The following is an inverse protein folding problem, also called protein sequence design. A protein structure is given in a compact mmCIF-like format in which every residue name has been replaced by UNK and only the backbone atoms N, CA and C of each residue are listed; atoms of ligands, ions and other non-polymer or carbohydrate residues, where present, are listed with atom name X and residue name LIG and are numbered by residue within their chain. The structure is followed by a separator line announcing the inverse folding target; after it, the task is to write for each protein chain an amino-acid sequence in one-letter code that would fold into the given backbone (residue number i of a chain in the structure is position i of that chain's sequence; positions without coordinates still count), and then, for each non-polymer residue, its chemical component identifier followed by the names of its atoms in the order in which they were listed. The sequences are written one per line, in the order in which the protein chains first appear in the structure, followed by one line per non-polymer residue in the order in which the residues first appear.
data_IF_640935959229
#
_entry.id   IF_640935959229
#
_cell.length_a   1.000
_cell.length_b   1.000
_cell.length_c   1.000
_cell.angle_alpha   90.00
_cell.angle_beta   90.00
_cell.angle_gamma   90.00
#
_symmetry.space_group_name_H-M   'P 1'
#
loop_
_entity.id
_entity.type
_entity.pdbx_description
1 polymer ?
#
# COMPACT_ATOMS: atom_id res chain seq x y z
N UNK A 1 -6.28 26.86 24.06
CA UNK A 1 -6.02 25.72 22.82
C UNK A 1 -5.50 26.11 21.46
N UNK A 2 -4.51 25.77 22.11
CA UNK A 2 -3.06 25.92 21.15
C UNK A 2 -3.82 25.53 19.55
N UNK A 3 -3.45 26.23 18.41
CA UNK A 3 -3.75 26.02 17.27
C UNK A 3 -2.60 25.86 16.35
N UNK A 4 -3.05 25.05 15.46
CA UNK A 4 -2.24 24.38 14.53
C UNK A 4 -1.58 25.42 13.71
N UNK A 5 0.21 25.79 13.58
CA UNK A 5 0.58 26.47 12.71
C UNK A 5 -0.24 25.67 11.44
N UNK A 6 -0.97 26.78 10.38
CA UNK A 6 -1.33 26.04 8.77
C UNK A 6 -0.07 27.17 8.08
N UNK A 7 0.47 26.62 7.41
CA UNK A 7 1.13 27.37 6.14
C UNK A 7 0.09 28.11 4.92
N UNK A 8 0.08 28.79 4.53
CA UNK A 8 -1.19 28.94 3.23
C UNK A 8 0.30 28.35 2.14
N UNK A 9 -0.59 27.25 1.53
CA UNK A 9 0.24 26.38 0.66
C UNK A 9 -0.78 26.34 -0.42
N UNK A 10 -0.26 25.83 -1.95
CA UNK A 10 -1.04 24.62 -2.85
C UNK A 10 -1.65 23.67 -2.10
N UNK A 11 -3.16 23.37 -2.47
CA UNK A 11 -3.51 22.48 -1.78
C UNK A 11 -3.87 21.41 -3.04
N UNK A 12 -3.85 21.65 -4.15
CA UNK A 12 -4.37 21.07 -5.17
C UNK A 12 -3.88 19.31 -5.75
N UNK A 13 -2.37 19.44 -5.36
CA UNK A 13 -1.48 18.54 -5.31
C UNK A 13 -1.80 17.64 -3.91
N UNK A 14 -1.70 17.92 -2.85
CA UNK A 14 -1.76 17.18 -1.53
C UNK A 14 -2.92 16.92 -1.80
N UNK A 15 -4.68 17.10 -2.15
CA UNK A 15 -5.60 16.76 -2.08
C UNK A 15 -5.85 15.43 -3.06
N UNK A 16 -4.70 15.79 -4.21
CA UNK A 16 -4.77 14.52 -5.02
C UNK A 16 -4.05 13.55 -4.83
N UNK A 17 -2.77 13.63 -4.10
CA UNK A 17 -2.54 12.62 -3.53
C UNK A 17 -3.06 11.95 -2.73
N UNK A 18 -3.85 12.62 -1.88
CA UNK A 18 -4.69 11.69 -0.72
C UNK A 18 -5.83 11.44 -1.10
N UNK A 19 -6.74 11.39 -2.13
CA UNK A 19 -7.26 11.30 -3.05
C UNK A 19 -6.81 9.32 -4.42
N UNK A 20 -5.65 9.74 -3.96
CA UNK A 20 -4.76 8.02 -4.44
C UNK A 20 -5.06 7.26 -3.80
N UNK A 21 -4.57 8.19 -2.63
CA UNK A 21 -3.93 6.86 -1.07
C UNK A 21 -4.99 6.02 -0.82
N UNK A 22 -6.06 7.18 -0.99
CA UNK A 22 -7.58 6.41 -0.37
C UNK A 22 -8.44 5.74 -1.17
N UNK A 23 -8.12 5.54 -2.57
CA UNK A 23 -8.37 4.89 -3.27
C UNK A 23 -7.59 3.64 -3.52
N UNK A 24 -6.84 3.46 -3.64
CA UNK A 24 -5.61 2.10 -3.37
C UNK A 24 -5.78 1.53 -2.37
N UNK A 25 -5.85 1.93 -1.06
CA UNK A 25 -5.94 1.62 0.73
C UNK A 25 -7.53 0.77 -0.07
N UNK A 26 -8.76 1.71 -0.21
CA UNK A 26 -9.85 1.16 -0.58
C UNK A 26 -9.98 -0.30 -1.45
N UNK A 27 -9.15 -0.23 -2.20
CA UNK A 27 -9.20 -1.40 -3.29
C UNK A 27 -8.58 -2.76 -2.57
N UNK A 28 -7.44 -2.60 -1.87
CA UNK A 28 -6.45 -3.61 -1.25
C UNK A 28 -7.73 -3.81 -0.26
N UNK A 29 -8.49 -3.14 0.33
CA UNK A 29 -9.05 -3.98 1.61
C UNK A 29 -10.60 -4.70 0.86
N UNK A 30 -11.21 -3.82 -0.01
CA UNK A 30 -11.78 -4.44 -1.06
C UNK A 30 -11.41 -5.81 -1.29
N UNK A 31 -10.40 -5.96 -1.76
CA UNK A 31 -9.61 -7.51 -1.56
C UNK A 31 -9.72 -8.38 -0.62
N UNK A 32 -10.07 -8.50 0.07
CA UNK A 32 -10.45 -9.70 1.42
C UNK A 32 -11.50 -9.95 1.98
N UNK A 33 -11.95 -10.96 2.36
CA UNK A 33 -13.31 -11.50 2.96
C UNK A 33 -14.23 -10.78 3.80
N UNK A 34 -12.83 -9.93 4.60
CA UNK A 34 -13.32 -9.12 5.89
C UNK A 34 -13.97 -7.85 5.80
N UNK A 35 -14.12 -7.40 4.49
CA UNK A 35 -14.48 -5.92 3.55
C UNK A 35 -15.84 -6.25 3.04
N UNK A 36 -16.77 -5.20 3.63
CA UNK A 36 -18.18 -4.91 3.63
C UNK A 36 -18.53 -5.28 2.18
N UNK A 37 -17.86 -4.68 0.63
CA UNK A 37 -17.57 -4.30 -0.42
C UNK A 37 -16.51 -5.35 -1.21
N UNK A 38 -16.29 -6.78 -0.61
CA UNK A 38 -16.13 -7.67 -1.02
C UNK A 38 -16.58 -8.24 -2.25
N UNK A 39 -15.82 -8.67 -3.60
CA UNK A 39 -16.07 -9.27 -4.25
C UNK A 39 -16.29 -10.90 -4.98
N UNK A 40 -14.86 -10.77 -5.02
CA UNK A 40 -14.03 -11.95 -5.06
C UNK A 40 -12.66 -11.61 -4.79
N UNK A 41 -12.11 -13.27 -4.51
CA UNK A 41 -10.83 -13.19 -4.35
C UNK A 41 -9.61 -12.55 -5.14
N UNK A 42 -8.52 -11.81 -4.90
CA UNK A 42 -7.85 -11.34 -6.05
C UNK A 42 -6.73 -12.56 -7.38
N UNK A 43 -6.69 -13.52 -6.85
CA UNK A 43 -6.55 -14.68 -7.32
C UNK A 43 -7.43 -15.62 -8.42
N UNK A 44 -8.25 -15.07 -8.43
CA UNK A 44 -9.63 -15.48 -9.37
C UNK A 44 -9.84 -14.74 -10.08
N UNK A 45 -9.90 -13.31 -9.80
CA UNK A 45 -10.11 -12.26 -10.61
C UNK A 45 -9.98 -12.24 -12.13
N UNK A 46 -10.33 -12.12 -13.04
CA UNK A 46 -10.67 -12.07 -14.52
C UNK A 46 -9.28 -11.29 -14.64
N UNK A 47 -8.65 -10.32 -14.37
CA UNK A 47 -7.62 -8.66 -14.58
C UNK A 47 -6.05 -10.14 -13.94
N UNK A 48 -6.41 -10.82 -13.35
CA UNK A 48 -4.87 -11.53 -12.71
C UNK A 48 -4.76 -13.18 -13.09
N UNK A 49 -6.03 -13.82 -13.47
CA UNK A 49 -6.13 -14.61 -14.55
C UNK A 49 -5.31 -15.08 -15.65
N UNK A 50 -4.03 -15.97 -15.54
CA UNK A 50 -3.64 -16.64 -17.03
C UNK A 50 -3.50 -18.11 -16.35
N UNK A 51 -3.05 -18.68 -17.62
CA UNK A 51 -2.78 -20.02 -17.88
C UNK A 51 -2.74 -21.38 -16.68
N UNK A 52 -1.83 -21.05 -15.71
CA UNK A 52 -1.49 -21.57 -14.41
C UNK A 52 -1.79 -20.73 -13.01
N UNK A 53 -2.02 -21.46 -12.45
CA UNK A 53 -2.35 -20.65 -10.92
C UNK A 53 -1.03 -20.57 -10.24
N UNK A 54 0.11 -21.01 -10.48
CA UNK A 54 1.47 -20.46 -10.10
C UNK A 54 1.73 -19.09 -11.10
N UNK A 55 1.52 -19.33 -12.47
CA UNK A 55 1.57 -17.74 -13.22
C UNK A 55 0.44 -16.90 -12.69
N UNK A 56 -0.85 -17.33 -12.32
CA UNK A 56 -1.83 -15.88 -11.64
C UNK A 56 -1.06 -15.48 -10.71
N UNK A 57 -0.83 -16.26 -9.67
CA UNK A 57 -0.26 -15.85 -8.61
C UNK A 57 1.06 -14.88 -8.83
N UNK A 58 1.81 -15.47 -9.75
CA UNK A 58 2.72 -14.40 -10.00
C UNK A 58 2.83 -13.40 -10.18
N UNK A 59 1.98 -12.89 -11.26
CA UNK A 59 0.87 -12.03 -11.76
C UNK A 59 0.18 -10.86 -11.06
N UNK A 60 -0.49 -11.56 -9.59
CA UNK A 60 -1.07 -11.15 -8.57
C UNK A 60 -0.18 -10.20 -8.15
N UNK A 61 1.00 -11.03 -7.70
CA UNK A 61 2.21 -10.77 -6.48
C UNK A 61 3.18 -9.50 -7.03
N UNK A 62 3.20 -9.39 -8.13
CA UNK A 62 3.91 -8.43 -8.69
C UNK A 62 3.03 -7.08 -9.24
N UNK A 63 1.81 -7.16 -9.18
CA UNK A 63 0.78 -6.06 -9.13
C UNK A 63 0.68 -5.57 -7.71
N UNK A 64 0.57 -6.24 -6.70
CA UNK A 64 0.84 -6.02 -5.64
C UNK A 64 2.44 -5.24 -4.90
N UNK A 65 3.15 -5.44 -5.44
CA UNK A 65 4.51 -4.79 -5.73
C UNK A 65 4.19 -3.96 -6.28
N UNK A 66 4.00 -3.42 -7.26
CA UNK A 66 3.52 -1.97 -8.17
C UNK A 66 2.60 -1.33 -7.28
N UNK A 67 1.84 -1.63 -6.72
CA UNK A 67 0.74 -1.06 -5.89
C UNK A 67 1.05 -0.88 -4.36
N UNK A 68 1.91 -1.31 -4.04
CA UNK A 68 2.75 -0.72 -2.57
C UNK A 68 3.74 0.04 -2.77
N UNK A 69 4.62 -0.27 -4.04
CA UNK A 69 6.04 0.72 -4.23
C UNK A 69 5.24 2.32 -5.02
N UNK A 70 4.22 2.01 -5.52
CA UNK A 70 3.18 3.37 -5.75
C UNK A 70 2.54 3.96 -4.05
N UNK A 71 2.15 3.67 -3.16
CA UNK A 71 1.63 4.01 -2.26
C UNK A 71 2.90 4.72 -1.87
N UNK A 72 3.83 3.99 -1.29
CA UNK A 72 4.96 4.53 -0.94
C UNK A 72 5.58 5.76 -1.54
N UNK A 73 6.02 5.57 -2.93
CA UNK A 73 6.31 7.30 -3.50
C UNK A 73 4.88 8.17 -3.48
N UNK A 74 3.73 7.31 -3.51
CA UNK A 74 3.05 8.90 -2.74
C UNK A 74 2.69 9.24 -1.76
N UNK A 75 2.92 8.49 -0.42
CA UNK A 75 3.22 8.75 0.86
C UNK A 75 4.87 9.82 0.97
N UNK A 76 5.72 9.58 0.46
CA UNK A 76 7.10 10.61 0.34
C UNK A 76 6.80 11.78 -0.36
N UNK A 77 6.10 11.46 -1.83
CA UNK A 77 5.90 12.56 -2.42
C UNK A 77 5.03 14.00 -1.18
N UNK A 78 3.57 13.36 -0.59
CA UNK A 78 2.81 14.05 0.45
C UNK A 78 4.18 14.37 1.82
N UNK A 79 4.70 14.18 1.82
CA UNK A 79 5.33 14.47 3.01
C UNK A 79 6.31 15.32 2.60
N UNK A 80 7.56 14.81 1.25
CA UNK A 80 7.76 16.11 0.67
C UNK A 80 7.26 17.84 1.18
N UNK A 81 5.82 17.69 -0.05
CA UNK A 81 5.25 18.87 0.13
C UNK A 81 4.96 19.33 1.73
N UNK A 82 4.69 18.41 2.20
CA UNK A 82 4.42 19.06 3.66
C UNK A 82 5.90 19.70 4.65
N UNK A 83 6.68 18.69 3.76
CA UNK A 83 8.39 19.59 4.99
C UNK A 83 8.69 20.42 4.19
N UNK A 84 8.30 20.91 2.64
CA UNK A 84 8.71 22.13 2.24
C UNK A 84 7.71 23.12 2.21
N UNK A 85 6.71 22.99 2.28
CA UNK A 85 5.55 24.03 2.91
C UNK A 85 6.36 24.89 4.40
N UNK A 86 6.54 23.85 5.64
CA UNK A 86 6.97 24.39 6.62
C UNK A 86 8.54 24.14 6.98
N UNK A 87 9.38 24.35 5.97
CA UNK A 87 10.59 24.41 6.50
C UNK A 87 11.46 23.23 7.45
N UNK A 88 10.86 21.99 7.18
CA UNK A 88 11.61 21.37 8.35
C UNK A 88 12.18 20.25 7.89
N UNK A 89 13.14 20.57 6.36
CA UNK A 89 14.68 19.53 5.87
C UNK A 89 14.86 19.27 6.77
N UNK A 90 15.70 20.02 7.93
CA UNK A 90 17.01 19.70 8.81
C UNK A 90 16.28 18.36 9.95
N UNK A 91 14.80 18.63 10.30
CA UNK A 91 13.86 17.83 10.88
C UNK A 91 13.38 16.57 10.62
N UNK A 92 13.11 16.27 9.42
CA UNK A 92 12.36 15.28 8.76
C UNK A 92 12.97 14.71 7.16
N UNK A 93 12.72 13.35 7.42
CA UNK A 93 12.89 12.76 6.16
C UNK A 93 11.69 12.92 5.31
N UNK A 94 11.84 12.26 3.76
CA UNK A 94 10.73 12.15 3.04
C UNK A 94 10.40 10.87 3.33
N UNK A 95 11.45 10.11 3.43
CA UNK A 95 11.00 8.05 2.97
C UNK A 95 10.63 8.00 4.17
N UNK A 96 9.43 7.18 3.92
CA UNK A 96 8.94 6.02 4.56
C UNK A 96 9.31 4.91 4.39
N UNK A 97 9.15 3.94 5.58
CA UNK A 97 9.84 2.73 5.52
C UNK A 97 8.95 1.42 5.15
N UNK A 98 9.10 0.70 4.33
CA UNK A 98 8.30 -0.69 3.03
C UNK A 98 7.60 -1.10 4.51
N UNK A 99 8.06 -1.52 6.06
CA UNK A 99 6.54 -2.18 6.96
C UNK A 99 5.82 -0.87 7.61
N UNK A 100 5.99 0.43 7.26
CA UNK A 100 5.00 1.39 7.35
C UNK A 100 3.49 1.76 6.26
N UNK A 101 4.16 1.01 5.20
CA UNK A 101 3.31 1.08 3.86
C UNK A 101 2.28 0.05 4.35
N UNK A 102 0.73 0.68 4.65
CA UNK A 102 -0.43 -0.12 5.69
C UNK A 102 -0.96 -0.89 4.64
N UNK A 103 -0.82 -0.87 3.54
CA UNK A 103 -1.69 -2.07 2.57
C UNK A 103 -1.26 -3.20 3.31
N UNK A 104 -2.85 -4.32 3.17
CA UNK A 104 -2.87 -5.67 3.60
C UNK A 104 -1.81 -6.55 2.78
N UNK A 105 -2.01 -6.25 1.44
CA UNK A 105 -1.00 -7.22 0.23
C UNK A 105 0.31 -6.70 0.33
N UNK A 106 1.02 -5.79 1.52
CA UNK A 106 2.34 -5.52 1.39
C UNK A 106 3.13 -6.63 3.14
N UNK A 107 3.35 -7.67 2.36
CA UNK A 107 4.02 -8.79 3.40
C UNK A 107 4.43 -7.77 4.55
N UNK A 108 5.66 -7.32 4.39
CA UNK A 108 6.55 -6.43 5.34
C UNK A 108 5.43 -5.68 6.34
N UNK A 109 4.20 -4.91 5.88
CA UNK A 109 3.37 -4.49 6.94
C UNK A 109 2.53 -5.71 7.62
N UNK A 110 1.86 -7.02 6.80
CA UNK A 110 0.99 -7.67 6.88
C UNK A 110 1.85 -8.69 8.29
N UNK A 111 2.80 -9.01 8.22
CA UNK A 111 3.98 -10.30 8.70
C UNK A 111 4.82 -9.31 9.92
N UNK A 112 5.48 -8.43 9.24
CA UNK A 112 6.51 -7.43 10.47
C UNK A 112 7.88 -7.73 9.75
N UNK A 113 8.54 -6.68 10.37
CA UNK A 113 9.81 -6.75 9.78
C UNK A 113 10.82 -7.66 11.02
N UNK A 114 10.31 -8.79 11.47
CA UNK A 114 11.88 -9.61 11.74
C UNK A 114 11.88 -10.92 11.30
N UNK A 115 11.26 -10.74 10.08
CA UNK A 115 11.24 -12.16 9.08
C UNK A 115 12.11 -11.28 7.86
N UNK A 116 12.68 -12.63 7.38
CA UNK A 116 13.08 -12.23 5.88
C UNK A 116 12.33 -12.08 4.68
N UNK A 117 13.07 -11.53 3.36
CA UNK A 117 11.91 -11.36 2.51
C UNK A 117 11.20 -12.89 1.97
N UNK A 118 12.28 -13.76 2.00
CA UNK A 118 11.56 -14.96 1.50
C UNK A 118 10.80 -15.95 2.25
N UNK A 119 10.95 -15.49 3.90
CA UNK A 119 9.62 -16.01 4.94
C UNK A 119 8.83 -15.07 4.38
N UNK A 120 8.42 -14.03 4.71
CA UNK A 120 7.36 -12.74 4.13
C UNK A 120 6.79 -13.17 3.03
N UNK A 121 7.38 -13.47 1.75
CA UNK A 121 6.92 -14.07 0.63
C UNK A 121 6.10 -15.64 0.58
N UNK A 122 6.57 -16.48 1.62
CA UNK A 122 6.24 -17.82 1.74
C UNK A 122 4.97 -17.58 2.96
N UNK A 123 4.68 -16.96 3.53
CA UNK A 123 3.72 -16.54 4.26
C UNK A 123 2.69 -15.79 3.20
N UNK A 124 3.03 -14.89 2.86
CA UNK A 124 1.74 -14.26 1.47
C UNK A 124 1.20 -15.14 0.95
N UNK A 125 2.29 -15.82 0.22
CA UNK A 125 1.71 -17.19 -0.85
C UNK A 125 1.24 -18.31 0.16
N UNK A 126 1.31 -18.49 1.44
CA UNK A 126 0.42 -19.70 1.75
C UNK A 126 -0.83 -18.92 2.62
N UNK A 127 -1.06 -17.90 2.96
CA UNK A 127 -2.50 -17.37 3.07
C UNK A 127 -3.46 -16.95 2.17
N UNK A 128 -2.90 -16.29 0.75
CA UNK A 128 -3.15 -16.70 -0.65
C UNK A 128 -3.85 -17.58 -0.96
N UNK A 129 -3.26 -18.52 -0.63
CA UNK A 129 -3.33 -19.97 -0.92
C UNK A 129 -4.39 -20.33 -0.06
N UNK A 130 -4.55 -19.98 1.55
CA UNK A 130 -5.47 -20.98 2.17
C UNK A 130 -6.64 -19.76 2.17
N UNK A 131 -6.87 -18.57 2.01
CA UNK A 131 -8.40 -17.83 1.51
C UNK A 131 -8.74 -18.70 0.02
N UNK A 132 -8.13 -19.25 -0.43
CA UNK A 132 -8.33 -19.71 -2.04
C UNK A 132 -9.61 -21.65 -1.84
N UNK A 133 -9.18 -22.21 -0.11
CA UNK A 133 -9.80 -23.49 -0.44
C UNK A 133 -11.02 -23.86 0.89
#
# INVERSE_FOLDING_TARGET
MSRVPVVDMDHTRPVAIAMQLREMSKSDWDAYETSWDFTTLPLLAPDHRVETLQATYARLRAHWQDMTDEMKRLEEENNRIFIDAYGLQDELTTEVPIEEITLTCNPAYRYGNKKTESELEALLRADTIAEFL
#
